data_IF_073787615725
#
_entry.id   IF_073787615725
#
_cell.length_a   1.000
_cell.length_b   1.000
_cell.length_c   1.000
_cell.angle_alpha   90.00
_cell.angle_beta   90.00
_cell.angle_gamma   90.00
#
_symmetry.space_group_name_H-M   'P 1'
#
loop_
_entity.id
_entity.type
_entity.pdbx_description
1 polymer ?
#
# COMPACT_ATOMS: atom_id res chain seq x y z
N UNK A 1 -9.24 18.48 -0.06
CA UNK A 1 -10.12 17.77 -0.36
C UNK A 1 -9.32 16.36 -0.26
N UNK A 2 -9.59 15.89 1.15
CA UNK A 2 -8.94 14.62 1.12
C UNK A 2 -10.40 13.66 1.00
N UNK A 3 -10.58 13.05 -0.54
CA UNK A 3 -11.46 12.32 -1.05
C UNK A 3 -10.37 11.06 -1.44
N UNK A 4 -10.52 10.31 -1.51
CA UNK A 4 -10.01 8.76 -2.03
C UNK A 4 -11.09 8.54 -3.28
N UNK A 5 -11.25 8.25 -4.31
CA UNK A 5 -11.79 7.37 -5.61
C UNK A 5 -11.02 6.10 -5.77
N UNK A 6 -12.14 5.62 -5.96
CA UNK A 6 -11.75 3.62 -6.68
C UNK A 6 -13.27 3.67 -7.21
N UNK A 7 -12.92 2.87 -8.28
CA UNK A 7 -14.02 1.73 -8.92
C UNK A 7 -14.10 0.68 -8.97
N UNK A 8 -14.83 -0.37 -8.86
CA UNK A 8 -15.25 -1.61 -9.05
C UNK A 8 -15.66 -2.11 -10.52
N UNK A 9 -15.17 -2.26 -11.38
CA UNK A 9 -15.55 -2.60 -12.46
C UNK A 9 -16.31 -4.35 -12.58
N UNK A 10 -17.52 -4.77 -12.26
CA UNK A 10 -17.69 -5.64 -12.91
C UNK A 10 -18.27 -5.75 -14.26
N UNK A 11 -18.19 -6.98 -14.73
CA UNK A 11 -17.79 -7.11 -16.10
C UNK A 11 -19.83 -6.26 -16.70
N UNK A 12 -21.00 -6.86 -15.50
CA UNK A 12 -22.34 -6.89 -16.05
C UNK A 12 -22.79 -5.97 -15.24
N UNK A 13 -22.20 -5.02 -14.29
CA UNK A 13 -22.83 -3.86 -13.55
C UNK A 13 -22.31 -2.58 -14.25
N UNK A 14 -22.89 -1.23 -14.00
CA UNK A 14 -22.12 -0.28 -14.34
C UNK A 14 -21.47 0.09 -13.22
N UNK A 15 -20.36 0.65 -13.32
CA UNK A 15 -18.96 1.23 -12.35
C UNK A 15 -19.48 1.93 -11.12
N UNK A 16 -18.90 0.85 -10.20
CA UNK A 16 -19.61 1.85 -8.92
C UNK A 16 -18.47 2.35 -8.36
N UNK A 17 -18.64 3.98 -8.41
CA UNK A 17 -17.09 4.85 -7.38
C UNK A 17 -17.37 4.15 -5.71
N UNK A 18 -16.57 4.31 -5.51
CA UNK A 18 -16.19 4.12 -3.70
C UNK A 18 -15.29 5.87 -3.72
N UNK A 19 -15.67 6.43 -2.96
CA UNK A 19 -15.28 7.29 -2.14
C UNK A 19 -15.43 7.52 -0.53
N UNK A 20 -14.36 7.71 0.29
CA UNK A 20 -13.93 7.79 1.40
C UNK A 20 -13.62 9.43 1.84
N UNK A 21 -14.77 9.73 2.45
CA UNK A 21 -14.32 10.98 3.34
C UNK A 21 -13.66 10.99 4.57
N UNK A 22 -13.10 11.71 4.64
CA UNK A 22 -12.05 11.93 5.90
C UNK A 22 -12.94 12.63 6.81
N UNK A 23 -13.57 12.17 7.76
CA UNK A 23 -14.43 12.18 9.31
C UNK A 23 -13.21 13.44 10.11
N UNK A 24 -13.23 14.54 10.01
CA UNK A 24 -13.08 15.88 10.92
C UNK A 24 -13.77 15.45 11.69
N UNK A 25 -13.33 14.87 13.16
CA UNK A 25 -13.68 15.13 14.97
C UNK A 25 -13.86 16.82 14.77
N UNK A 26 -15.00 17.22 14.66
CA UNK A 26 -15.15 19.08 14.69
C UNK A 26 -15.26 19.29 16.59
N UNK A 27 -15.20 18.66 17.41
CA UNK A 27 -15.14 18.34 18.77
C UNK A 27 -13.55 18.33 19.48
N UNK A 28 -13.16 19.05 19.02
CA UNK A 28 -11.69 20.00 20.24
C UNK A 28 -12.12 21.32 19.86
N UNK A 29 -12.68 21.64 21.27
CA UNK A 29 -12.81 23.25 21.50
C UNK A 29 -11.23 23.99 21.94
N UNK A 30 -10.31 24.72 21.27
CA UNK A 30 -9.12 25.50 21.49
C UNK A 30 -9.18 25.96 22.87
N UNK A 31 -8.24 25.62 23.20
CA UNK A 31 -7.59 26.53 24.90
C UNK A 31 -6.00 26.73 24.38
N UNK A 32 -5.66 27.72 23.95
CA UNK A 32 -4.25 28.35 23.82
C UNK A 32 -3.88 28.82 24.93
N UNK A 33 -2.40 28.04 25.11
CA UNK A 33 -1.66 28.52 26.61
C UNK A 33 -0.13 28.65 25.82
N UNK A 34 0.57 29.04 25.76
CA UNK A 34 2.02 29.78 25.23
C UNK A 34 2.96 28.94 27.16
N UNK A 35 3.51 28.67 27.13
CA UNK A 35 4.37 28.21 28.16
C UNK A 35 5.84 27.93 27.63
N UNK A 36 6.81 29.13 27.50
CA UNK A 36 8.26 29.54 27.35
C UNK A 36 9.23 28.10 27.46
N UNK A 37 10.29 27.45 26.96
CA UNK A 37 11.20 26.46 27.70
C UNK A 37 12.35 27.13 28.40
N UNK A 38 12.51 26.51 29.81
CA UNK A 38 14.04 26.59 30.39
C UNK A 38 14.19 25.13 30.24
N UNK A 39 15.87 25.11 29.65
CA UNK A 39 16.65 23.71 30.14
C UNK A 39 16.62 24.04 31.65
N UNK A 40 16.94 23.08 32.44
CA UNK A 40 18.03 22.66 33.33
C UNK A 40 18.27 20.97 33.30
N UNK A 41 19.16 20.89 33.36
CA UNK A 41 20.03 19.27 33.57
C UNK A 41 19.41 18.91 34.89
N UNK A 42 19.47 18.21 35.00
CA UNK A 42 19.76 16.94 36.28
C UNK A 42 18.91 15.42 36.41
N UNK A 43 20.16 14.77 36.54
CA UNK A 43 20.44 12.94 36.42
C UNK A 43 19.16 13.09 37.97
N UNK A 44 18.86 12.13 37.84
CA UNK A 44 17.98 10.87 38.67
C UNK A 44 17.50 9.69 38.77
N UNK A 45 17.75 8.49 39.02
CA UNK A 45 17.34 7.55 38.90
C UNK A 45 15.98 6.92 39.28
N UNK A 46 15.00 6.96 38.59
CA UNK A 46 13.90 5.88 39.48
C UNK A 46 13.55 5.14 38.55
N UNK A 47 13.60 3.80 38.80
CA UNK A 47 12.50 2.65 38.87
C UNK A 47 11.67 2.99 37.64
N UNK A 48 11.38 2.91 36.63
CA UNK A 48 9.72 3.21 35.61
C UNK A 48 9.73 1.51 35.61
N UNK A 49 8.40 1.40 36.50
CA UNK A 49 7.46 0.09 37.16
C UNK A 49 6.83 -0.26 35.17
N UNK A 50 7.70 -0.76 35.02
CA UNK A 50 6.63 -1.61 33.44
C UNK A 50 5.79 -2.62 33.55
N UNK A 51 4.64 -2.10 34.24
CA UNK A 51 3.42 -2.98 33.68
C UNK A 51 3.38 -2.80 31.87
N UNK A 52 4.28 -3.63 31.78
CA UNK A 52 3.61 -4.42 29.62
C UNK A 52 3.01 -5.09 30.05
N UNK A 53 1.58 -4.70 29.91
CA UNK A 53 0.56 -5.60 29.58
C UNK A 53 1.05 -6.31 28.38
N UNK A 54 1.29 -7.24 28.42
CA UNK A 54 1.61 -8.16 27.24
C UNK A 54 0.70 -8.43 26.36
N UNK A 55 0.02 -8.03 25.23
CA UNK A 55 -1.14 -8.44 24.39
C UNK A 55 -0.43 -10.12 24.27
N UNK A 56 -1.49 -10.69 25.30
CA UNK A 56 -1.97 -11.86 24.96
C UNK A 56 -2.78 -11.94 23.30
N UNK A 57 -2.22 -12.52 22.60
CA UNK A 57 -2.77 -12.95 21.43
C UNK A 57 -3.00 -14.08 21.29
N UNK A 58 -4.53 -14.33 21.04
CA UNK A 58 -5.42 -15.98 21.37
C UNK A 58 -4.69 -16.54 20.75
N UNK A 59 -4.35 -18.40 21.78
CA UNK A 59 -3.43 -19.29 21.19
C UNK A 59 -4.15 -19.51 19.76
N UNK A 60 -4.71 -19.11 19.07
CA UNK A 60 -4.72 -19.67 17.93
C UNK A 60 -3.48 -19.38 17.16
N UNK A 61 -3.00 -18.58 17.53
CA UNK A 61 -1.61 -18.19 16.48
C UNK A 61 -0.46 -19.01 16.40
N UNK A 62 -0.54 -19.74 17.55
CA UNK A 62 0.61 -20.60 17.93
C UNK A 62 0.15 -22.03 17.13
N UNK A 63 -1.04 -22.46 16.08
CA UNK A 63 -1.18 -23.02 15.11
C UNK A 63 -1.01 -22.83 13.71
N UNK A 64 -0.83 -21.34 13.77
CA UNK A 64 -0.46 -21.06 12.01
C UNK A 64 1.00 -20.76 12.23
N UNK A 65 2.12 -22.00 12.61
CA UNK A 65 3.26 -21.77 12.19
C UNK A 65 3.32 -21.67 10.74
N UNK A 66 3.75 -20.43 10.53
CA UNK A 66 4.61 -19.49 9.79
C UNK A 66 5.64 -20.03 9.47
N UNK A 67 6.11 -20.97 8.68
CA UNK A 67 7.21 -21.84 8.32
C UNK A 67 8.23 -20.22 7.90
N UNK A 68 9.66 -20.18 8.58
CA UNK A 68 10.02 -19.09 8.42
C UNK A 68 10.73 -18.96 7.05
N UNK A 69 10.23 -17.44 6.54
CA UNK A 69 10.64 -17.21 5.59
C UNK A 69 12.26 -17.66 4.87
N UNK A 70 12.82 -17.91 5.77
CA UNK A 70 14.27 -18.60 5.31
C UNK A 70 14.43 -19.99 4.89
N UNK A 71 13.05 -20.67 5.45
CA UNK A 71 13.53 -21.83 4.80
C UNK A 71 11.97 -21.98 3.40
N UNK A 72 11.63 -21.32 3.09
CA UNK A 72 11.26 -21.25 1.96
C UNK A 72 11.94 -20.72 0.65
N UNK A 73 13.62 -20.78 0.65
CA UNK A 73 14.31 -20.35 -0.16
C UNK A 73 13.21 -19.04 -1.18
N UNK A 74 13.80 -18.64 -0.62
CA UNK A 74 13.19 -17.17 -1.93
C UNK A 74 14.13 -17.03 -3.04
N UNK A 75 13.35 -18.20 -3.97
CA UNK A 75 14.32 -18.41 -5.23
C UNK A 75 14.85 -16.99 -6.11
N UNK A 76 16.32 -17.14 -5.92
CA UNK A 76 16.73 -15.70 -6.58
C UNK A 76 16.39 -15.56 -7.97
N UNK A 77 15.51 -16.67 -8.36
CA UNK A 77 14.88 -16.36 -9.46
C UNK A 77 13.64 -17.18 -9.70
N UNK A 78 12.47 -16.80 -10.94
CA UNK A 78 11.37 -16.24 -10.84
C UNK A 78 10.20 -17.25 -11.03
N UNK A 79 10.60 -18.74 -11.26
CA UNK A 79 9.57 -19.17 -10.99
C UNK A 79 9.09 -20.36 -10.14
N UNK A 80 8.37 -19.48 -8.67
CA UNK A 80 7.33 -19.96 -7.76
C UNK A 80 7.27 -21.40 -8.84
N UNK A 81 7.15 -22.58 -7.74
CA UNK A 81 6.93 -23.65 -8.29
C UNK A 81 5.35 -23.28 -8.51
N UNK A 82 4.86 -24.39 -9.33
CA UNK A 82 2.70 -24.03 -9.79
C UNK A 82 2.14 -24.71 -8.24
N UNK A 83 3.20 -25.37 -7.63
CA UNK A 83 2.38 -25.53 -6.22
C UNK A 83 2.22 -24.19 -5.07
N UNK A 84 2.99 -23.12 -5.42
CA UNK A 84 3.20 -21.86 -4.78
C UNK A 84 2.35 -20.57 -5.67
N UNK A 85 1.82 -21.34 -6.64
CA UNK A 85 1.04 -20.45 -7.39
C UNK A 85 -0.39 -20.08 -6.55
N UNK A 86 -0.46 -18.66 -6.00
CA UNK A 86 -1.93 -18.99 -5.14
C UNK A 86 -3.54 -19.21 -6.07
N UNK A 87 -3.37 -20.33 -6.50
CA UNK A 87 -4.71 -20.39 -7.43
C UNK A 87 -5.97 -19.71 -5.92
N UNK A 88 -6.94 -18.61 -6.21
CA UNK A 88 -7.53 -18.03 -5.54
C UNK A 88 -8.63 -19.08 -4.74
N UNK A 89 -7.89 -18.92 -3.52
CA UNK A 89 -8.81 -19.47 -2.85
C UNK A 89 -10.28 -19.32 -1.89
N UNK A 90 -11.17 -20.16 -1.84
CA UNK A 90 -12.13 -19.58 -1.19
C UNK A 90 -12.09 -19.72 0.18
N UNK A 91 -12.61 -18.61 1.21
CA UNK A 91 -12.61 -18.22 2.31
C UNK A 91 -13.78 -18.03 3.22
N UNK A 92 -14.07 -18.89 4.50
CA UNK A 92 -14.76 -18.31 5.40
C UNK A 92 -14.51 -17.70 6.39
N UNK A 93 -14.17 -16.86 6.73
CA UNK A 93 -13.95 -16.06 8.09
C UNK A 93 -15.24 -15.67 8.87
N UNK A 94 -14.81 -16.29 9.95
CA UNK A 94 -15.75 -16.15 11.19
C UNK A 94 -15.72 -15.42 12.25
N UNK A 95 -16.58 -14.44 12.98
CA UNK A 95 -16.52 -13.62 13.95
C UNK A 95 -15.58 -12.57 14.44
N UNK A 96 -14.95 -12.22 12.97
CA UNK A 96 -13.76 -11.26 12.39
C UNK A 96 -14.84 -9.58 13.08
N UNK A 97 -13.95 -8.65 14.03
CA UNK A 97 -14.14 -7.39 13.88
C UNK A 97 -13.85 -6.99 12.31
N UNK A 98 -14.89 -6.51 11.34
CA UNK A 98 -14.90 -6.12 10.19
C UNK A 98 -15.06 -4.76 10.00
N UNK A 99 -13.93 -4.22 9.35
CA UNK A 99 -13.80 -2.70 8.79
C UNK A 99 -14.12 -2.36 7.68
N UNK A 100 -15.57 -2.08 7.03
CA UNK A 100 -16.04 -2.32 5.96
C UNK A 100 -15.53 -0.97 4.73
N UNK A 101 -14.34 -0.28 5.54
CA UNK A 101 -14.41 1.38 4.78
C UNK A 101 -15.71 1.94 3.91
N UNK A 102 -16.98 1.92 4.45
CA UNK A 102 -18.08 1.87 3.95
C UNK A 102 -19.12 2.72 4.93
N UNK A 103 -20.01 2.53 4.20
CA UNK A 103 -21.12 3.17 5.03
C UNK A 103 -21.60 2.29 6.41
N UNK A 104 -21.66 1.34 6.54
CA UNK A 104 -21.66 0.20 7.37
C UNK A 104 -20.87 0.18 8.24
N UNK A 105 -19.53 1.12 8.17
CA UNK A 105 -18.58 1.02 9.25
C UNK A 105 -17.80 -0.40 9.56
N UNK A 106 -17.69 0.10 10.86
CA UNK A 106 -17.12 -1.17 11.77
C UNK A 106 -18.41 -2.35 12.32
N UNK A 107 -18.33 -3.21 11.91
CA UNK A 107 -19.41 -4.74 11.98
C UNK A 107 -18.37 -5.65 13.03
N UNK A 108 -19.36 -6.10 14.57
CA UNK A 108 -18.73 -6.79 15.00
C UNK A 108 -19.12 -8.27 15.03
N UNK A 109 -18.28 -9.39 15.57
CA UNK A 109 -18.26 -10.52 15.38
C UNK A 109 -19.67 -11.12 13.92
N UNK A 110 -18.88 -10.68 12.85
CA UNK A 110 -19.24 -10.55 11.40
C UNK A 110 -18.26 -11.57 10.82
N UNK A 111 -19.07 -12.64 9.90
CA UNK A 111 -18.57 -12.84 9.07
C UNK A 111 -18.02 -12.72 7.66
N UNK A 112 -16.89 -12.92 7.08
CA UNK A 112 -17.09 -12.75 5.72
C UNK A 112 -16.98 -13.90 4.83
N UNK A 113 -17.41 -14.19 3.82
CA UNK A 113 -17.18 -15.42 2.72
C UNK A 113 -16.54 -14.68 1.35
N UNK A 114 -15.56 -15.65 0.55
CA UNK A 114 -14.62 -14.86 -0.08
C UNK A 114 -14.93 -16.47 -1.26
N UNK A 115 -15.22 -16.18 -2.25
CA UNK A 115 -15.29 -16.96 -3.68
C UNK A 115 -14.90 -16.37 -4.65
N UNK A 116 -13.74 -17.12 -5.41
CA UNK A 116 -13.04 -17.05 -6.71
C UNK A 116 -12.60 -15.80 -6.26
N UNK A 117 -11.91 -15.45 -5.17
CA UNK A 117 -11.18 -14.17 -4.74
C UNK A 117 -12.28 -12.89 -4.89
N UNK A 118 -12.64 -12.68 -4.80
CA UNK A 118 -14.41 -11.71 -4.59
C UNK A 118 -15.32 -12.08 -3.10
N UNK A 119 -15.21 -11.12 -2.38
CA UNK A 119 -16.16 -11.03 -1.46
C UNK A 119 -17.71 -10.89 -1.99
N UNK A 120 -18.58 -12.27 -1.41
CA UNK A 120 -19.64 -12.46 -1.78
C UNK A 120 -20.78 -12.39 -0.83
N UNK A 121 -20.19 -12.33 0.66
CA UNK A 121 -21.56 -12.21 1.29
C UNK A 121 -20.67 -11.64 3.05
N UNK A 122 -20.93 -10.52 3.57
CA UNK A 122 -21.00 -10.24 4.95
C UNK A 122 -21.99 -10.06 5.72
N UNK A 123 -21.82 -11.16 6.58
CA UNK A 123 -22.98 -10.52 7.79
C UNK A 123 -22.38 -11.90 9.05
N UNK A 124 -23.79 -11.94 10.02
CA UNK A 124 -23.63 -12.95 11.17
C UNK A 124 -23.91 -14.01 10.69
N UNK A 125 -23.30 -15.17 11.07
CA UNK A 125 -23.97 -17.04 10.78
C UNK A 125 -23.99 -16.89 9.52
N UNK A 126 -23.51 -16.99 8.60
CA UNK A 126 -23.07 -16.72 7.20
C UNK A 126 -23.42 -18.30 7.02
N UNK A 127 -23.89 -19.08 6.00
CA UNK A 127 -24.35 -20.64 5.57
C UNK A 127 -23.58 -20.81 4.42
N UNK A 128 -22.67 -21.43 5.15
CA UNK A 128 -21.08 -22.12 4.58
C UNK A 128 -21.73 -23.35 2.97
N UNK A 129 -22.88 -24.14 3.36
CA UNK A 129 -23.23 -24.87 2.43
C UNK A 129 -23.82 -24.15 1.13
N UNK A 130 -25.02 -22.82 1.46
CA UNK A 130 -25.19 -22.30 0.77
C UNK A 130 -24.27 -21.43 -0.35
N UNK A 131 -23.21 -20.96 0.48
CA UNK A 131 -22.36 -20.15 -0.29
C UNK A 131 -21.49 -20.79 -0.71
N UNK A 132 -20.98 -22.03 -0.79
CA UNK A 132 -19.92 -22.59 -1.30
C UNK A 132 -20.42 -23.85 -2.31
N UNK A 133 -21.60 -23.97 -2.22
CA UNK A 133 -22.21 -25.58 -2.33
C UNK A 133 -21.35 -26.74 -1.84
N UNK A 134 -20.70 -27.01 -2.97
CA UNK A 134 -19.34 -27.96 -3.50
C UNK A 134 -18.25 -27.86 -3.54
N UNK A 135 -17.54 -26.49 -3.66
CA UNK A 135 -16.44 -25.79 -4.08
C UNK A 135 -15.20 -25.87 -2.58
N UNK A 136 -14.24 -26.77 -2.40
CA UNK A 136 -13.80 -26.19 -1.47
C UNK A 136 -13.32 -24.82 -1.03
N UNK A 137 -13.18 -24.71 0.31
CA UNK A 137 -13.13 -23.48 0.77
C UNK A 137 -12.35 -23.78 2.22
N UNK A 138 -11.52 -22.89 2.73
CA UNK A 138 -11.20 -23.30 3.95
C UNK A 138 -11.51 -21.74 5.19
N UNK A 139 -11.82 -22.28 6.33
CA UNK A 139 -12.16 -21.43 7.34
C UNK A 139 -11.36 -20.97 8.31
N UNK A 140 -11.51 -19.72 8.45
CA UNK A 140 -10.46 -18.92 9.27
C UNK A 140 -11.40 -18.52 10.60
N UNK A 141 -11.02 -19.11 11.81
CA UNK A 141 -11.67 -18.18 13.11
C UNK A 141 -11.26 -17.08 13.76
N UNK A 142 -11.78 -15.95 13.26
CA UNK A 142 -11.24 -14.80 13.58
C UNK A 142 -11.92 -13.69 14.60
N UNK A 143 -12.30 -14.54 16.08
CA UNK A 143 -12.77 -14.15 17.14
C UNK A 143 -11.66 -13.08 18.04
N UNK A 144 -12.21 -11.94 18.24
CA UNK A 144 -11.43 -10.93 18.19
C UNK A 144 -10.15 -10.18 17.34
N UNK A 145 -9.95 -10.69 16.59
CA UNK A 145 -9.15 -10.30 15.51
C UNK A 145 -10.05 -9.45 14.36
N UNK A 146 -9.23 -8.41 13.74
CA UNK A 146 -9.58 -7.05 12.93
C UNK A 146 -9.40 -7.54 11.73
N UNK A 147 -10.66 -7.45 10.48
CA UNK A 147 -10.36 -7.71 8.98
C UNK A 147 -10.75 -6.44 8.19
N UNK A 148 -10.08 -6.10 8.07
CA UNK A 148 -10.02 -4.65 7.33
C UNK A 148 -9.63 -4.74 5.90
N UNK A 149 -9.57 -3.85 4.54
CA UNK A 149 -9.25 -4.00 3.53
C UNK A 149 -8.32 -3.86 3.44
N UNK A 150 -7.15 -4.61 2.02
CA UNK A 150 -6.20 -4.39 1.85
C UNK A 150 -5.84 -2.52 1.60
N UNK A 151 -4.13 -2.58 2.35
CA UNK A 151 -3.59 -1.33 2.73
C UNK A 151 -3.17 -0.89 1.06
N UNK A 152 -2.98 0.60 0.88
CA UNK A 152 -2.65 0.92 -0.56
C UNK A 152 -1.65 2.17 0.07
N UNK A 153 -0.60 1.81 -0.45
CA UNK A 153 0.62 2.35 -0.56
C UNK A 153 0.62 3.09 -1.32
N UNK A 154 0.23 4.59 -1.51
CA UNK A 154 -0.14 5.88 -2.48
C UNK A 154 2.01 6.28 -2.79
N UNK A 155 2.66 5.85 -2.33
CA UNK A 155 4.13 6.63 -2.68
C UNK A 155 5.27 5.44 -2.94
N UNK A 156 5.31 4.27 -3.90
CA UNK A 156 6.10 3.68 -3.55
C UNK A 156 7.26 3.75 -4.91
N UNK A 157 8.66 2.88 -4.81
CA UNK A 157 9.67 2.60 -5.68
C UNK A 157 10.16 1.41 -5.37
N UNK A 158 8.95 0.52 -5.28
CA UNK A 158 9.32 -1.13 -5.32
C UNK A 158 9.27 -1.79 -7.09
N UNK A 159 9.17 -2.93 -7.51
CA UNK A 159 8.95 -3.57 -8.50
C UNK A 159 9.54 -2.64 -9.75
N UNK A 160 10.16 -2.09 -9.76
CA UNK A 160 11.19 -1.05 -10.73
C UNK A 160 12.37 -1.66 -11.20
N UNK A 161 12.59 -1.83 -12.34
CA UNK A 161 13.94 -2.30 -12.77
C UNK A 161 14.63 -1.33 -13.17
N UNK A 162 16.20 -1.60 -12.70
CA UNK A 162 17.09 -0.85 -13.11
C UNK A 162 17.29 0.78 -11.92
N UNK A 163 16.38 0.81 -11.16
CA UNK A 163 16.01 2.15 -10.92
C UNK A 163 14.77 3.00 -11.17
N UNK A 164 14.58 4.22 -10.23
CA UNK A 164 12.98 4.83 -10.39
C UNK A 164 13.21 6.42 -11.13
N UNK A 165 14.39 6.69 -11.65
CA UNK A 165 14.55 7.89 -12.27
C UNK A 165 15.44 7.79 -13.32
N UNK A 166 15.17 8.58 -14.32
CA UNK A 166 15.18 9.18 -16.00
C UNK A 166 16.51 10.27 -15.68
N UNK A 167 17.87 10.05 -16.18
CA UNK A 167 18.15 11.31 -15.48
C UNK A 167 18.97 12.08 -16.75
N UNK A 168 18.28 11.88 -17.86
CA UNK A 168 18.78 13.18 -18.78
C UNK A 168 18.33 13.92 -19.27
N UNK A 169 17.46 14.51 -18.50
CA UNK A 169 16.79 15.89 -18.60
C UNK A 169 16.00 15.94 -17.50
N UNK A 170 15.63 17.38 -17.02
CA UNK A 170 14.50 18.15 -16.03
C UNK A 170 13.17 17.47 -16.13
N UNK A 171 13.07 17.19 -17.44
CA UNK A 171 11.64 17.15 -17.69
C UNK A 171 11.15 15.66 -18.52
N UNK A 172 11.02 15.02 -18.09
CA UNK A 172 10.71 13.40 -18.74
C UNK A 172 9.20 12.98 -18.53
N UNK A 173 8.54 13.86 -18.46
CA UNK A 173 6.76 13.48 -18.90
C UNK A 173 6.25 12.85 -19.56
N UNK A 174 7.48 12.20 -20.67
CA UNK A 174 7.17 10.97 -21.56
C UNK A 174 7.15 9.39 -20.57
N UNK A 175 8.49 9.68 -20.16
CA UNK A 175 8.78 8.25 -19.20
C UNK A 175 7.84 7.74 -18.11
N UNK A 176 7.53 6.44 -18.38
CA UNK A 176 6.19 5.79 -18.08
C UNK A 176 6.67 4.91 -16.68
N UNK A 177 7.02 4.53 -15.80
CA UNK A 177 7.06 3.65 -15.00
C UNK A 177 6.42 2.20 -15.37
N UNK A 178 5.29 2.72 -15.48
CA UNK A 178 4.21 1.24 -16.13
C UNK A 178 5.45 0.03 -17.57
N UNK A 179 6.24 0.46 -17.82
CA UNK A 179 6.99 0.10 -18.74
C UNK A 179 8.56 -0.24 -18.06
N UNK A 180 8.74 -0.24 -16.76
CA UNK A 180 9.83 -0.89 -16.40
C UNK A 180 9.42 -1.71 -15.28
N UNK A 181 8.36 -2.57 -15.03
CA UNK A 181 7.62 -3.28 -13.94
C UNK A 181 8.37 -4.42 -14.22
N UNK A 182 8.64 -4.65 -13.09
CA UNK A 182 9.71 -6.30 -12.29
C UNK A 182 8.27 -6.70 -11.34
N UNK A 183 8.38 -7.63 -11.82
CA UNK A 183 6.62 -9.17 -11.28
C UNK A 183 8.06 -9.93 -10.26
N UNK A 184 8.92 -9.98 -10.60
CA UNK A 184 10.30 -10.78 -9.61
C UNK A 184 11.20 -10.30 -8.58
N UNK A 185 10.53 -8.76 -7.99
CA UNK A 185 11.05 -7.76 -6.92
C UNK A 185 10.11 -8.48 -5.81
N UNK A 186 11.30 -8.96 -5.12
CA UNK A 186 10.88 -9.40 -3.59
C UNK A 186 10.01 -8.66 -2.63
N UNK A 187 9.79 -7.59 -2.97
CA UNK A 187 9.56 -6.26 -2.28
C UNK A 187 8.13 -6.41 -1.99
N UNK A 188 7.10 -6.96 -3.33
CA UNK A 188 6.05 -7.15 -3.82
C UNK A 188 5.63 -8.33 -2.54
N UNK A 189 6.01 -9.31 -2.62
CA UNK A 189 6.23 -10.46 -0.89
C UNK A 189 6.33 -9.54 0.12
N UNK A 190 7.03 -9.12 0.83
CA UNK A 190 7.38 -8.39 1.53
C UNK A 190 5.91 -7.27 1.78
N UNK A 191 5.39 -6.66 1.24
CA UNK A 191 4.66 -5.75 1.37
C UNK A 191 3.39 -6.55 1.36
N UNK A 192 3.26 -7.21 0.79
CA UNK A 192 1.97 -8.08 0.93
C UNK A 192 1.92 -8.74 2.16
N UNK A 193 3.17 -9.58 2.26
CA UNK A 193 3.08 -10.66 3.54
C UNK A 193 2.82 -9.27 5.11
N UNK A 194 3.04 -7.55 4.72
CA UNK A 194 2.69 -6.62 5.51
C UNK A 194 1.08 -6.16 5.38
N UNK A 195 0.45 -6.51 4.66
CA UNK A 195 -0.87 -5.99 3.96
C UNK A 195 -1.32 -5.53 3.42
N UNK A 196 -0.18 -4.85 2.30
CA UNK A 196 -0.43 -3.58 1.51
C UNK A 196 -0.81 -4.86 0.11
N UNK A 197 -1.90 -4.43 -0.37
CA UNK A 197 -2.51 -4.89 -1.44
C UNK A 197 -2.40 -3.85 -2.86
N UNK A 198 -1.78 -3.01 -2.93
CA UNK A 198 -2.01 -1.69 -4.24
C UNK A 198 -1.21 -0.59 -4.03
N UNK A 199 0.13 -0.77 -4.77
CA UNK A 199 0.80 0.46 -4.77
C UNK A 199 0.90 1.26 -6.06
N UNK A 200 1.17 2.75 -5.14
CA UNK A 200 1.31 3.61 -6.19
C UNK A 200 2.60 3.95 -6.86
N UNK A 201 3.24 3.51 -7.50
CA UNK A 201 4.26 3.70 -7.88
C UNK A 201 5.03 4.57 -8.89
N UNK A 202 5.77 5.31 -8.47
CA UNK A 202 6.77 7.12 -8.97
C UNK A 202 7.96 7.36 -9.06
N UNK A 203 8.25 7.65 -9.96
CA UNK A 203 9.94 8.42 -10.32
C UNK A 203 9.93 8.65 -9.06
N UNK A 204 11.11 9.00 -8.19
CA UNK A 204 12.14 9.55 -7.63
C UNK A 204 12.18 10.77 -7.77
N UNK A 205 12.65 11.50 -7.08
CA UNK A 205 12.81 12.92 -7.21
C UNK A 205 13.72 14.06 -7.20
N UNK A 206 14.30 12.60 -8.94
CA UNK A 206 15.81 13.48 -9.19
C UNK A 206 14.85 14.87 -10.55
N UNK A 207 14.38 14.62 -11.37
CA UNK A 207 13.61 15.71 -12.14
C UNK A 207 12.30 16.65 -11.91
N UNK A 208 12.05 18.05 -12.17
CA UNK A 208 11.01 18.90 -11.55
C UNK A 208 9.57 18.34 -12.31
N UNK A 209 9.47 17.38 -13.45
CA UNK A 209 8.49 16.70 -13.76
C UNK A 209 9.63 15.26 -14.28
N UNK A 210 9.10 14.15 -13.38
CA UNK A 210 9.73 13.09 -13.27
C UNK A 210 9.16 12.05 -14.32
N UNK A 211 7.80 12.39 -14.29
CA UNK A 211 7.27 11.16 -15.65
C UNK A 211 5.87 10.75 -15.19
N UNK A 212 4.67 9.74 -15.94
CA UNK A 212 3.74 9.02 -15.91
C UNK A 212 4.42 7.70 -14.96
N UNK A 213 2.86 7.67 -13.61
CA UNK A 213 3.38 6.47 -12.77
C UNK A 213 2.82 5.28 -12.80
N UNK A 214 2.27 4.73 -12.10
CA UNK A 214 1.61 2.96 -11.88
C UNK A 214 1.19 2.88 -10.95
N UNK A 215 -0.15 2.90 -10.58
CA UNK A 215 -1.08 2.08 -10.12
C UNK A 215 -0.51 0.20 -9.92
N UNK A 216 -0.43 -0.45 -8.86
CA UNK A 216 -0.25 -1.84 -9.51
C UNK A 216 -1.10 -2.44 -8.23
N UNK A 217 -1.55 -3.70 -8.55
CA UNK A 217 -1.79 -4.82 -7.40
C UNK A 217 -0.83 -5.53 -7.29
N UNK A 218 -0.21 -5.77 -5.95
CA UNK A 218 0.49 -6.34 -5.15
C UNK A 218 0.07 -8.21 -5.58
N UNK A 219 0.54 -8.37 -6.58
CA UNK A 219 0.28 -9.85 -7.08
C UNK A 219 2.39 -10.70 -7.11
N UNK A 220 2.28 -11.14 -6.05
CA UNK A 220 3.66 -12.17 -6.10
C UNK A 220 3.34 -13.62 -6.57
N UNK A 221 4.42 -13.77 -7.45
CA UNK A 221 4.31 -15.10 -8.74
C UNK A 221 3.57 -15.24 -9.97
N UNK A 222 3.36 -13.55 -10.28
CA UNK A 222 2.80 -13.09 -11.55
C UNK A 222 4.12 -13.29 -12.61
N UNK A 223 4.15 -13.72 -13.85
CA UNK A 223 5.42 -13.48 -14.63
C UNK A 223 5.82 -12.63 -15.70
N UNK A 224 4.58 -12.05 -15.86
CA UNK A 224 3.92 -11.23 -16.96
C UNK A 224 3.75 -9.89 -16.08
N UNK A 225 4.79 -8.73 -16.24
CA UNK A 225 4.34 -7.45 -15.40
C UNK A 225 3.17 -6.34 -15.92
N UNK A 226 2.58 -7.13 -17.00
CA UNK A 226 1.04 -6.31 -17.32
C UNK A 226 -0.03 -7.06 -15.98
N UNK A 227 0.60 -7.69 -15.65
CA UNK A 227 -0.80 -8.41 -14.82
C UNK A 227 -0.64 -7.74 -13.61
N UNK A 228 -0.09 -7.29 -13.17
CA UNK A 228 0.49 -5.95 -12.11
C UNK A 228 -0.33 -5.23 -12.16
N UNK A 229 -0.33 -4.58 -13.26
CA UNK A 229 -1.05 -3.45 -13.78
C UNK A 229 -2.82 -3.48 -12.98
N UNK A 230 -2.61 -2.06 -12.32
CA UNK A 230 -4.33 -1.81 -12.23
C UNK A 230 -5.18 -1.70 -13.13
N UNK A 231 -5.99 -2.19 -13.26
CA UNK A 231 -7.22 -1.99 -14.35
C UNK A 231 -7.87 -0.81 -14.39
N UNK A 232 -7.62 -0.14 -15.38
CA UNK A 232 -8.69 1.24 -14.82
C UNK A 232 -8.25 2.52 -14.06
N UNK A 233 -7.22 1.93 -13.49
CA UNK A 233 -6.63 3.53 -12.90
C UNK A 233 -6.61 4.59 -13.42
N UNK A 234 -6.59 6.07 -12.98
CA UNK A 234 -6.03 7.39 -13.83
C UNK A 234 -4.61 7.41 -13.72
N UNK A 235 -4.23 7.70 -14.93
CA UNK A 235 -3.18 8.57 -14.81
C UNK A 235 -2.56 9.63 -14.47
N UNK A 236 -1.35 9.40 -13.53
CA UNK A 236 -0.86 10.14 -12.90
C UNK A 236 0.30 10.67 -13.48
N UNK A 237 1.13 12.03 -12.86
CA UNK A 237 2.11 12.11 -13.31
C UNK A 237 3.06 12.74 -12.40
N UNK A 238 4.31 12.93 -11.81
CA UNK A 238 5.44 13.20 -10.92
C UNK A 238 5.88 14.20 -11.11
N UNK A 239 5.45 14.94 -10.03
CA UNK A 239 6.05 16.41 -10.43
C UNK A 239 6.91 16.67 -8.48
N UNK A 240 8.26 16.88 -8.49
CA UNK A 240 8.91 16.94 -7.66
C UNK A 240 9.67 18.31 -7.52
N UNK A 241 9.45 19.09 -5.59
CA UNK A 241 9.86 20.32 -5.58
C UNK A 241 11.19 20.44 -4.75
N UNK A 242 11.07 21.44 -4.70
CA UNK A 242 12.63 22.23 -3.52
C UNK A 242 13.98 21.22 -4.07
N UNK A 243 14.81 20.91 -2.60
CA UNK A 243 15.67 20.51 -2.91
C UNK A 243 15.82 19.16 -3.32
N UNK A 244 15.60 18.32 -3.80
CA UNK A 244 15.84 16.93 -4.03
C UNK A 244 15.99 17.67 -5.46
N UNK A 245 15.54 18.14 -6.08
CA UNK A 245 15.38 18.30 -7.47
C UNK A 245 16.59 18.68 -8.32
N UNK A 246 17.53 19.72 -7.17
CA UNK A 246 18.31 20.71 -7.57
C UNK A 246 19.99 19.43 -7.68
N UNK A 247 20.41 19.98 -8.85
CA UNK A 247 21.38 19.37 -9.48
C UNK A 247 23.00 19.45 -8.34
N UNK A 248 22.60 20.57 -7.64
CA UNK A 248 23.95 20.67 -6.79
C UNK A 248 24.18 19.94 -5.62
N UNK A 249 22.75 19.21 -5.06
CA UNK A 249 22.82 18.11 -3.98
C UNK A 249 23.39 16.52 -4.55
N UNK A 250 23.93 16.78 -5.59
CA UNK A 250 24.14 15.23 -6.49
C UNK A 250 25.76 15.03 -6.04
N UNK A 251 26.70 15.77 -5.43
CA UNK A 251 27.94 16.21 -5.12
C UNK A 251 28.71 15.43 -6.22
N UNK A 252 29.43 14.55 -6.25
CA UNK A 252 30.85 14.88 -7.52
C UNK A 252 30.04 13.96 -8.55
N UNK A 253 28.44 13.83 -8.60
CA UNK A 253 28.15 13.34 -9.92
C UNK A 253 27.20 14.68 -10.27
N UNK A 254 27.45 15.60 -9.44
CA UNK A 254 26.59 16.88 -9.77
C UNK A 254 26.80 17.34 -11.31
N UNK A 255 26.15 17.26 -12.47
CA UNK A 255 25.90 17.78 -13.84
C UNK A 255 25.56 19.20 -13.97
N UNK A 256 26.19 20.11 -14.51
CA UNK A 256 25.77 20.99 -15.08
C UNK A 256 24.46 21.61 -15.74
N UNK A 257 23.73 20.36 -15.64
CA UNK A 257 22.10 20.22 -15.62
C UNK A 257 21.53 21.09 -14.50
N UNK A 258 20.02 22.44 -15.09
CA UNK A 258 19.40 22.76 -14.73
C UNK A 258 18.60 22.21 -14.18
N UNK A 259 17.76 22.52 -12.81
CA UNK A 259 17.72 23.11 -12.18
C UNK A 259 19.08 22.92 -10.70
N UNK A 260 19.68 24.14 -10.79
CA UNK A 260 20.76 24.13 -9.16
C UNK A 260 19.89 24.98 -8.33
N UNK A 261 19.10 25.72 -8.36
CA UNK A 261 18.35 26.49 -7.37
C UNK A 261 17.24 25.80 -7.15
N UNK A 262 16.11 26.18 -6.16
CA UNK A 262 14.96 26.03 -5.57
C UNK A 262 14.25 27.54 -7.02
N UNK A 263 14.53 28.60 -7.20
CA UNK A 263 13.56 28.99 -8.03
C UNK A 263 13.94 28.81 -9.72
N UNK A 264 15.36 27.91 -10.12
CA UNK A 264 15.33 27.68 -10.67
C UNK A 264 14.15 25.79 -11.37
N UNK A 265 14.07 25.60 -9.95
CA UNK A 265 13.12 24.65 -10.22
C UNK A 265 11.72 24.86 -10.79
N UNK A 266 11.08 25.45 -9.92
CA UNK A 266 9.61 26.30 -10.37
C UNK A 266 9.99 26.61 -11.84
N UNK A 267 11.06 27.60 -12.49
CA UNK A 267 10.85 28.15 -13.88
C UNK A 267 11.00 26.53 -14.72
N UNK A 268 11.57 25.30 -14.32
CA UNK A 268 11.37 24.11 -14.81
C UNK A 268 10.57 23.57 -15.37
N UNK A 269 9.34 23.96 -14.03
CA UNK A 269 7.98 24.00 -14.19
C UNK A 269 6.88 24.67 -14.87
N UNK A 270 7.36 25.47 -14.48
CA UNK A 270 6.69 26.34 -15.92
C UNK A 270 6.93 26.50 -17.10
N UNK A 271 8.24 26.42 -17.92
CA UNK A 271 8.88 25.93 -18.96
C UNK A 271 8.22 24.90 -19.91
N UNK A 272 8.11 23.75 -18.90
CA UNK A 272 7.13 22.59 -18.88
C UNK A 272 5.85 22.28 -19.38
N UNK A 273 5.14 24.00 -19.05
CA UNK A 273 3.77 24.15 -20.11
C UNK A 273 3.83 25.09 -20.90
N UNK A 274 4.98 25.58 -21.38
CA UNK A 274 5.04 26.85 -22.57
C UNK A 274 5.36 25.93 -23.91
#
# INVERSE_FOLDING_TARGET
DGRLYGTTNDANQAPQNFWAERITDSSRSSSSSEQTAKNETASDSTKANTNSASLHLPEPWDSLRIEPVSDLGLPSNPSLPASLRSTAQNWLIREATVWTCGPQGRLENTDVAVVGGKIIAVGTGLDAKKLFAKAPYRTLYAAGLHLTPGLIDEHSHIAITRGVNEGTRSITSEVRIGDALDPDDPNIYRQLAGGVTTSHLLHGSANSIGGQTQLIRMRWGVTDPEQLKFEGAPGFIKFALGENVKQSNWGDRNTVRFPQTRMGVEQTILDGFL
#
